data_IF_749025946973
#
_entry.id   IF_749025946973
#
_cell.length_a   1.000
_cell.length_b   1.000
_cell.length_c   1.000
_cell.angle_alpha   90.00
_cell.angle_beta   90.00
_cell.angle_gamma   90.00
#
_symmetry.space_group_name_H-M   'P 1'
#
loop_
_entity.id
_entity.type
_entity.pdbx_description
1 polymer ?
#
# COMPACT_ATOMS: atom_id res chain seq x y z
N UNK A 1 -4.15 6.04 -22.06
CA UNK A 1 -2.65 6.07 -21.62
C UNK A 1 -1.31 6.32 -22.94
N UNK A 2 -1.84 5.90 -24.12
CA UNK A 2 -0.97 6.95 -24.83
C UNK A 2 -0.72 8.26 -24.79
N UNK A 3 -1.11 8.90 -24.23
CA UNK A 3 -0.95 10.62 -23.64
C UNK A 3 -0.08 10.26 -22.34
N UNK A 4 0.06 9.57 -21.60
CA UNK A 4 1.04 9.83 -20.50
C UNK A 4 2.35 9.60 -20.86
N UNK A 5 3.09 9.60 -22.01
CA UNK A 5 4.43 9.25 -22.74
C UNK A 5 4.73 10.83 -23.37
N UNK A 6 4.16 11.36 -23.54
CA UNK A 6 4.05 12.55 -24.64
C UNK A 6 4.80 13.82 -23.24
N UNK A 7 3.60 13.98 -22.56
CA UNK A 7 3.85 15.17 -21.54
C UNK A 7 4.75 15.10 -20.57
N UNK A 8 5.19 14.35 -20.52
CA UNK A 8 6.41 13.42 -18.91
C UNK A 8 7.82 13.15 -19.09
N UNK A 9 8.87 14.22 -19.25
CA UNK A 9 10.18 13.64 -19.25
C UNK A 9 10.38 13.21 -17.91
N UNK A 10 11.21 11.97 -17.80
CA UNK A 10 11.87 10.86 -16.74
C UNK A 10 13.08 11.20 -16.69
N UNK A 11 14.04 11.84 -15.39
CA UNK A 11 15.11 12.38 -15.13
C UNK A 11 15.39 11.02 -14.16
N UNK A 12 16.77 11.00 -13.71
CA UNK A 12 17.71 9.93 -13.03
C UNK A 12 17.32 10.36 -11.36
N UNK A 13 17.13 11.71 -11.14
CA UNK A 13 16.58 12.35 -10.08
C UNK A 13 15.00 12.29 -9.55
N UNK A 14 14.33 11.72 -10.43
CA UNK A 14 12.91 11.67 -10.48
C UNK A 14 12.52 9.68 -9.46
N UNK A 15 11.54 10.09 -8.60
CA UNK A 15 11.05 9.14 -7.95
C UNK A 15 10.06 8.60 -7.78
N UNK A 16 9.51 7.14 -8.55
CA UNK A 16 8.41 6.63 -8.46
C UNK A 16 8.06 5.79 -7.02
N UNK A 17 7.08 6.33 -6.74
CA UNK A 17 6.28 5.56 -5.44
C UNK A 17 5.29 4.83 -5.72
N UNK A 18 4.91 3.36 -5.74
CA UNK A 18 3.90 2.69 -5.84
C UNK A 18 3.29 2.04 -4.40
N UNK A 19 2.17 2.50 -4.10
CA UNK A 19 1.80 2.72 -3.10
C UNK A 19 0.72 1.11 -2.85
N UNK A 20 1.19 0.20 -1.79
CA UNK A 20 0.39 -0.81 -1.08
C UNK A 20 -0.04 -1.62 -2.16
N UNK A 21 0.24 -2.14 -3.34
CA UNK A 21 -0.02 -2.57 -4.01
C UNK A 21 -0.12 -4.14 -3.71
N UNK A 22 -0.86 -4.75 -2.78
CA UNK A 22 -1.10 -5.84 -1.48
C UNK A 22 -2.54 -6.59 -2.12
N UNK A 23 -2.20 -8.02 -1.54
CA UNK A 23 -3.41 -8.64 -2.12
C UNK A 23 -4.34 -8.03 -1.34
N UNK A 24 -4.39 -7.79 0.08
CA UNK A 24 -5.70 -7.56 0.72
C UNK A 24 -6.37 -6.44 0.45
N UNK A 25 -5.47 -5.11 -0.41
CA UNK A 25 -6.69 -4.46 -1.40
C UNK A 25 -7.14 -4.49 -2.57
N UNK A 26 -6.62 -5.74 -2.42
CA UNK A 26 -7.29 -6.13 -4.54
C UNK A 26 -8.31 -7.44 -4.41
N UNK A 27 -9.61 -7.17 -5.60
CA UNK A 27 -10.27 -8.02 -4.94
C UNK A 27 -10.43 -9.56 -4.65
N UNK A 28 -11.09 -9.58 -3.47
CA UNK A 28 -10.94 -10.75 -2.60
C UNK A 28 -10.20 -10.58 -1.46
N UNK A 29 -9.35 -9.71 -1.22
CA UNK A 29 -8.80 -9.19 -0.18
C UNK A 29 -9.70 -9.16 1.03
N UNK A 30 -8.87 -8.92 2.19
CA UNK A 30 -9.82 -8.12 3.47
C UNK A 30 -9.79 -7.19 3.82
N UNK A 31 -9.36 -5.85 2.95
CA UNK A 31 -9.56 -4.34 3.13
C UNK A 31 -9.76 -3.75 1.45
N UNK A 32 -10.44 -5.09 0.07
CA UNK A 32 -10.32 -5.20 -0.82
C UNK A 32 -10.88 -3.81 -1.41
N UNK A 33 -10.35 -2.64 -2.28
CA UNK A 33 -10.60 -2.14 -3.36
C UNK A 33 -11.29 -2.71 -4.70
N UNK A 34 -12.85 -2.63 -5.17
CA UNK A 34 -13.49 -2.58 -6.48
C UNK A 34 -12.75 -2.38 -7.39
N UNK A 35 -12.20 -3.61 -8.17
CA UNK A 35 -11.56 -3.07 -9.45
C UNK A 35 -9.86 -2.17 -9.44
N UNK A 36 -9.71 -2.77 -8.08
CA UNK A 36 -8.01 -1.67 -7.58
C UNK A 36 -6.78 -2.64 -8.13
N UNK A 37 -7.25 -3.88 -8.54
CA UNK A 37 -6.07 -4.79 -9.38
C UNK A 37 -6.16 -4.45 -11.05
N UNK A 38 -7.08 -3.37 -11.30
CA UNK A 38 -7.22 -3.17 -13.14
C UNK A 38 -5.94 -2.27 -13.48
N UNK A 39 -5.08 -1.73 -12.62
CA UNK A 39 -4.40 -0.14 -12.63
C UNK A 39 -2.94 -1.24 -12.49
N UNK A 40 -2.84 -2.27 -11.99
CA UNK A 40 -1.36 -3.07 -11.93
C UNK A 40 -0.47 -3.31 -13.20
N UNK A 41 -1.21 -3.39 -14.35
CA UNK A 41 -1.00 -3.76 -15.43
C UNK A 41 -0.28 -1.81 -15.89
N UNK A 42 -0.94 -1.12 -15.56
CA UNK A 42 -0.49 0.55 -16.24
C UNK A 42 0.55 0.84 -15.31
N UNK A 43 0.84 0.23 -13.95
CA UNK A 43 1.79 0.70 -12.58
C UNK A 43 2.88 -0.18 -13.53
N UNK A 44 2.86 -1.23 -13.99
CA UNK A 44 4.78 -2.19 -14.52
C UNK A 44 4.52 -1.38 -15.63
N UNK A 45 3.93 -0.45 -16.15
CA UNK A 45 4.03 -0.07 -17.57
C UNK A 45 4.62 1.46 -17.41
N UNK A 46 4.53 1.63 -16.44
CA UNK A 46 4.91 3.54 -15.53
C UNK A 46 6.34 2.95 -15.18
N UNK A 47 6.28 2.44 -14.42
CA UNK A 47 7.44 1.74 -13.69
C UNK A 47 8.62 1.13 -14.53
N UNK A 48 7.92 0.62 -15.78
CA UNK A 48 9.53 0.25 -17.09
C UNK A 48 10.10 1.31 -17.24
N UNK A 49 9.22 2.51 -17.68
CA UNK A 49 9.87 3.95 -18.30
C UNK A 49 10.38 4.38 -17.55
N UNK A 50 10.33 4.24 -15.94
CA UNK A 50 11.09 4.70 -14.92
C UNK A 50 12.19 4.21 -15.00
N UNK A 51 12.54 2.74 -15.19
CA UNK A 51 13.89 2.24 -15.31
C UNK A 51 14.32 2.34 -16.62
N UNK A 52 14.10 2.83 -17.65
CA UNK A 52 14.28 3.01 -18.83
C UNK A 52 15.11 4.04 -18.52
N UNK A 53 14.73 5.33 -17.87
CA UNK A 53 15.63 6.68 -17.53
C UNK A 53 16.44 6.75 -16.41
N UNK A 54 16.46 5.18 -15.62
CA UNK A 54 17.77 5.12 -14.84
C UNK A 54 17.09 5.53 -13.84
N UNK A 55 15.39 6.20 -13.34
CA UNK A 55 15.05 6.67 -12.59
C UNK A 55 14.52 5.97 -11.04
N UNK A 56 14.58 5.89 -10.00
CA UNK A 56 14.32 4.95 -8.46
C UNK A 56 12.88 4.66 -8.65
N UNK A 57 12.73 3.38 -8.22
CA UNK A 57 11.27 3.09 -8.02
C UNK A 57 11.06 2.27 -6.49
N UNK A 58 10.32 3.18 -5.47
CA UNK A 58 10.16 2.57 -4.73
C UNK A 58 8.66 2.01 -4.18
N UNK A 59 8.57 0.63 -3.43
CA UNK A 59 7.53 0.14 -3.30
C UNK A 59 6.98 0.56 -2.02
N UNK A 60 6.26 0.74 -1.69
CA UNK A 60 5.50 0.66 0.10
C UNK A 60 4.81 -0.29 0.07
N UNK A 61 4.53 -1.26 1.13
CA UNK A 61 3.87 -2.12 2.14
C UNK A 61 3.28 -1.82 2.99
N UNK A 62 2.02 -2.17 3.07
CA UNK A 62 1.73 -2.33 4.71
C UNK A 62 1.89 -3.01 5.62
N UNK A 63 2.05 -3.22 6.52
CA UNK A 63 2.80 -3.85 7.18
C UNK A 63 2.45 -4.40 8.78
N UNK A 64 1.23 -4.07 9.23
CA UNK A 64 0.60 -4.33 10.75
C UNK A 64 1.02 -5.48 11.54
N UNK A 65 1.31 -5.53 12.42
CA UNK A 65 1.81 -6.56 13.67
C UNK A 65 -0.02 -7.04 13.80
N UNK A 66 -0.21 -8.79 13.97
CA UNK A 66 -1.10 -9.35 14.91
C UNK A 66 -1.70 -8.31 15.58
N UNK A 67 -3.13 -8.03 15.52
CA UNK A 67 -3.59 -6.46 16.89
C UNK A 67 -3.09 -5.84 16.46
N UNK A 68 -2.55 -5.03 15.87
CA UNK A 68 -2.59 -3.49 15.51
C UNK A 68 -4.25 -2.84 15.65
N UNK A 69 -3.70 -1.50 16.44
CA UNK A 69 -5.06 -0.49 17.12
C UNK A 69 -5.49 -0.24 15.66
N UNK A 70 -5.16 -0.59 14.87
CA UNK A 70 -6.14 0.22 13.67
C UNK A 70 -7.42 -0.54 13.41
N UNK A 71 -7.10 -1.97 13.65
CA UNK A 71 -8.35 -2.75 13.49
C UNK A 71 -9.70 -3.14 14.02
N UNK A 72 -10.46 -3.02 13.95
CA UNK A 72 -11.45 -2.88 14.79
C UNK A 72 -11.33 -4.18 15.47
N UNK A 73 -11.01 -5.65 15.14
CA UNK A 73 -10.61 -7.05 16.16
C UNK A 73 -9.59 -6.19 17.30
N UNK A 74 -9.30 -5.65 17.74
CA UNK A 74 -8.51 -4.99 18.50
C UNK A 74 -9.02 -4.47 19.82
N UNK A 75 -10.50 -4.05 19.59
CA UNK A 75 -11.85 -3.60 20.50
C UNK A 75 -13.43 -4.62 20.03
N UNK A 76 -13.53 -5.18 21.81
CA UNK A 76 -14.81 -5.74 21.70
C UNK A 76 -16.10 -5.42 20.91
N UNK A 77 -16.30 -4.55 20.76
CA UNK A 77 -17.46 -4.02 20.68
C UNK A 77 -17.66 -2.89 19.37
N UNK A 78 -16.10 -2.87 18.56
CA UNK A 78 -16.37 -2.43 17.06
C UNK A 78 -16.13 -3.02 15.74
N UNK A 79 -16.26 -2.66 15.04
CA UNK A 79 -16.73 -3.59 13.40
C UNK A 79 -15.79 -2.42 12.78
N UNK A 80 -15.12 -3.30 11.74
CA UNK A 80 -14.77 -2.18 10.26
C UNK A 80 -15.81 -1.15 10.20
N UNK A 81 -15.31 0.35 10.07
CA UNK A 81 -15.59 1.22 9.21
C UNK A 81 -16.34 1.95 10.50
N UNK A 82 -16.09 1.40 11.64
CA UNK A 82 -16.28 2.26 13.09
C UNK A 82 -15.68 3.71 12.97
N UNK A 83 -16.11 4.64 13.54
CA UNK A 83 -15.25 5.73 13.94
C UNK A 83 -14.55 5.70 15.18
N UNK A 84 -13.19 5.94 14.91
CA UNK A 84 -12.12 5.55 16.36
C UNK A 84 -11.10 6.98 15.64
N UNK A 85 -10.90 7.17 17.18
CA UNK A 85 -10.27 8.24 17.30
C UNK A 85 -9.31 7.91 18.79
N UNK A 86 -7.93 7.94 18.74
CA UNK A 86 -6.72 7.19 19.53
C UNK A 86 -6.67 9.04 20.34
N UNK A 87 -6.47 8.63 21.45
CA UNK A 87 -5.42 10.25 21.84
C UNK A 87 -4.48 10.68 21.47
N UNK A 88 -4.53 11.82 20.90
CA UNK A 88 -3.39 12.24 20.11
C UNK A 88 -3.06 11.77 18.62
N UNK A 89 -4.17 11.22 18.58
CA UNK A 89 -3.99 10.61 16.90
C UNK A 89 -3.42 10.10 16.27
N UNK A 90 -2.88 8.87 16.85
CA UNK A 90 -2.25 7.75 16.19
C UNK A 90 -2.69 6.88 16.10
N UNK A 91 -4.09 6.78 16.19
CA UNK A 91 -5.26 5.49 15.25
C UNK A 91 -6.59 7.00 14.85
N UNK A 92 -7.35 6.05 13.99
CA UNK A 92 -7.70 6.75 13.16
C UNK A 92 -7.94 7.27 11.90
N UNK A 93 -8.96 7.93 11.21
CA UNK A 93 -9.93 8.25 11.93
C UNK A 93 -11.43 7.06 12.13
N UNK A 94 -10.48 5.94 11.85
CA UNK A 94 -11.90 4.95 11.04
C UNK A 94 -11.07 3.40 11.94
N UNK A 95 -11.78 2.21 12.40
CA UNK A 95 -11.29 1.17 12.08
C UNK A 95 -11.37 -0.26 11.53
N UNK A 96 -10.52 -0.48 10.48
CA UNK A 96 -10.25 -1.68 9.72
C UNK A 96 -10.51 -2.53 9.96
N UNK A 97 -11.13 -3.73 9.14
CA UNK A 97 -10.56 -5.30 8.71
C UNK A 97 -8.85 -5.30 9.37
N UNK A 98 -8.75 -6.86 9.86
CA UNK A 98 -7.28 -7.09 10.10
C UNK A 98 -6.84 -7.21 8.26
N UNK A 99 -6.10 -6.31 8.06
CA UNK A 99 -5.45 -6.58 6.77
C UNK A 99 -3.89 -6.18 6.63
N UNK A 100 -3.12 -6.41 5.84
CA UNK A 100 -1.87 -6.85 5.61
C UNK A 100 -0.90 -6.85 6.97
N UNK A 101 -1.39 -8.21 6.86
CA UNK A 101 -0.71 -8.40 8.75
C UNK A 101 0.78 -9.46 8.49
N UNK A 102 1.43 -8.66 9.02
CA UNK A 102 3.05 -9.80 8.87
C UNK A 102 2.82 -11.02 8.61
N UNK A 103 3.82 -11.21 7.41
CA UNK A 103 4.01 -12.67 7.13
C UNK A 103 3.10 -13.29 6.37
N UNK A 104 1.75 -13.12 6.14
CA UNK A 104 -0.16 -13.23 6.12
C UNK A 104 0.38 -13.36 4.09
N UNK A 105 -0.22 -13.77 3.43
CA UNK A 105 -1.00 -13.81 2.10
C UNK A 105 -1.21 -12.42 1.92
N UNK A 106 -2.30 -11.96 2.83
CA UNK A 106 -2.89 -11.02 2.27
C UNK A 106 -2.01 -9.52 2.60
N UNK A 107 -0.77 -9.77 3.05
CA UNK A 107 0.55 -8.68 2.95
C UNK A 107 1.45 -8.68 2.23
N UNK A 108 1.38 -9.37 0.82
CA UNK A 108 2.28 -10.08 -0.01
C UNK A 108 1.61 -8.68 -1.32
N UNK A 109 2.69 -8.88 -2.26
CA UNK A 109 2.52 -8.01 -3.02
C UNK A 109 1.87 -8.20 -4.08
N UNK A 110 0.70 -7.76 -5.16
CA UNK A 110 -0.36 -8.93 -5.90
C UNK A 110 0.86 -9.26 -6.81
N UNK A 111 0.09 -10.44 -7.31
CA UNK A 111 1.39 -11.52 -7.89
C UNK A 111 1.44 -10.63 -9.35
N UNK A 112 0.44 -10.02 -10.02
CA UNK A 112 1.09 -9.26 -11.21
C UNK A 112 1.87 -7.57 -11.08
N UNK A 113 2.48 -7.29 -10.16
CA UNK A 113 3.15 -6.85 -9.86
C UNK A 113 4.55 -6.86 -9.73
N UNK A 114 5.05 -6.50 -10.92
CA UNK A 114 6.80 -6.48 -10.76
C UNK A 114 7.68 -6.20 -9.98
N UNK A 115 7.82 -6.34 -9.26
CA UNK A 115 8.34 -6.44 -7.68
C UNK A 115 9.99 -6.14 -7.96
N UNK A 116 10.42 -7.18 -8.96
CA UNK A 116 12.23 -6.74 -9.31
C UNK A 116 12.41 -5.34 -10.05
N UNK A 117 11.64 -4.63 -10.03
CA UNK A 117 11.90 -3.12 -10.92
C UNK A 117 12.29 -2.36 -9.50
N UNK A 118 11.86 -2.58 -8.09
CA UNK A 118 11.92 -1.96 -7.05
C UNK A 118 13.20 -1.38 -6.57
N UNK A 119 13.52 -0.27 -6.35
CA UNK A 119 15.32 0.20 -5.77
C UNK A 119 14.93 -0.22 -4.29
N UNK A 120 14.04 -0.27 -3.84
CA UNK A 120 13.54 -0.43 -2.18
C UNK A 120 11.83 -1.13 -1.67
N UNK A 121 12.18 -1.60 -1.36
CA UNK A 121 10.47 -1.73 -0.19
C UNK A 121 10.72 -0.83 1.12
N UNK A 122 9.60 -0.27 1.32
CA UNK A 122 9.40 0.22 2.65
C UNK A 122 8.38 0.00 3.38
N UNK A 123 8.26 -0.47 4.63
CA UNK A 123 7.31 -1.51 5.64
C UNK A 123 6.99 -0.37 6.39
N UNK A 124 5.90 0.28 5.97
CA UNK A 124 4.53 1.16 7.63
C UNK A 124 3.94 0.82 8.29
N UNK A 125 3.33 0.91 8.84
CA UNK A 125 2.27 0.61 9.92
C UNK A 125 2.61 -0.21 10.92
N UNK A 126 3.77 -0.56 11.17
CA UNK A 126 4.74 -1.73 11.99
C UNK A 126 4.26 -1.36 13.63
N UNK A 127 3.95 -0.26 13.66
CA UNK A 127 4.11 -0.05 15.34
C UNK A 127 2.61 -0.53 15.98
N UNK A 128 2.53 -1.20 16.89
CA UNK A 128 1.31 -1.55 17.27
C UNK A 128 0.02 -0.51 17.54
N UNK A 129 0.88 0.51 17.78
CA UNK A 129 0.02 1.76 18.64
C UNK A 129 -0.33 2.74 17.71
N UNK A 130 0.51 2.93 16.64
CA UNK A 130 0.61 3.90 15.74
C UNK A 130 0.43 3.15 14.11
N UNK A 131 -0.55 3.69 13.34
CA UNK A 131 -1.02 3.52 12.19
C UNK A 131 -0.26 4.38 11.09
N UNK A 132 -0.32 3.93 10.22
CA UNK A 132 0.80 5.08 9.05
C UNK A 132 0.24 4.77 7.74
N UNK A 133 -0.61 5.67 7.37
CA UNK A 133 -1.12 5.85 5.97
C UNK A 133 -0.05 6.20 4.50
N UNK A 134 0.52 7.49 5.91
CA UNK A 134 1.89 7.78 4.90
C UNK A 134 3.04 6.88 4.85
N UNK A 135 3.92 7.30 3.75
CA UNK A 135 5.33 6.67 3.78
C UNK A 135 6.47 7.29 4.23
N UNK A 136 5.86 8.68 4.53
CA UNK A 136 6.94 9.53 4.89
C UNK A 136 6.77 9.61 6.46
#
# INVERSE_FOLDING_TARGET
MEDLEKDIEIYKEDVLIVVDIQNDFMPGGALAIEKGDLIVKDINHIATIFKQFSGNIILTQDWHPPGHLSFASSYPEKKPGDEYQSIGGAIGPVLWPDHCVQGTNGAEFHDNLNVNLASAIIRKGRNLIIDSYSAF
#
